data_IF_017545056856
#
_entry.id   IF_017545056856
#
_cell.length_a   1.000
_cell.length_b   1.000
_cell.length_c   1.000
_cell.angle_alpha   90.00
_cell.angle_beta   90.00
_cell.angle_gamma   90.00
#
_symmetry.space_group_name_H-M   'P 1'
#
loop_
_entity.id
_entity.type
_entity.pdbx_description
1 polymer ?
#
# COMPACT_ATOMS: atom_id res chain seq x y z
N UNK A 1 18.10 -14.58 -15.64
CA UNK A 1 16.70 -14.47 -14.44
C UNK A 1 16.74 -12.95 -14.71
N UNK A 2 15.71 -12.28 -14.79
CA UNK A 2 15.24 -10.83 -13.95
C UNK A 2 14.70 -11.19 -12.83
N UNK A 3 15.26 -10.73 -11.60
CA UNK A 3 15.04 -10.53 -10.42
C UNK A 3 13.96 -10.12 -10.13
N UNK A 4 12.84 -10.79 -9.34
CA UNK A 4 11.46 -10.36 -9.41
C UNK A 4 11.42 -9.32 -8.22
N UNK A 5 11.43 -8.03 -8.77
CA UNK A 5 11.41 -6.88 -8.05
C UNK A 5 9.74 -6.79 -6.52
N UNK A 6 10.10 -6.60 -5.61
CA UNK A 6 9.21 -6.01 -4.65
C UNK A 6 9.05 -4.40 -4.58
N UNK A 7 8.04 -3.87 -5.37
CA UNK A 7 7.33 -2.27 -4.87
C UNK A 7 6.25 -1.92 -3.85
N UNK A 8 6.90 -1.25 -3.25
CA UNK A 8 5.54 -0.46 -2.31
C UNK A 8 5.11 0.59 -2.69
N UNK A 9 3.80 0.90 -2.21
CA UNK A 9 3.20 2.06 -2.81
C UNK A 9 2.37 2.76 -1.72
N UNK A 10 2.68 3.88 -1.30
CA UNK A 10 2.14 4.41 -0.23
C UNK A 10 0.71 4.64 -0.25
N UNK A 11 0.06 4.60 0.20
CA UNK A 11 -1.86 4.46 -0.01
C UNK A 11 -2.39 5.07 1.08
N UNK A 12 -2.87 6.41 0.50
CA UNK A 12 -3.46 7.39 2.11
C UNK A 12 -5.02 7.48 1.14
N UNK A 13 -5.42 7.04 0.15
CA UNK A 13 -6.77 6.82 -0.09
C UNK A 13 -7.08 8.30 -0.92
N UNK A 14 -6.06 9.58 -1.29
CA UNK A 14 -5.42 10.37 -2.19
C UNK A 14 -6.09 10.65 -3.30
N UNK A 15 -6.12 11.72 -4.23
CA UNK A 15 -6.26 11.47 -5.56
C UNK A 15 -4.64 11.51 -6.22
N UNK A 16 -3.73 11.84 -5.00
CA UNK A 16 -2.39 11.90 -5.55
C UNK A 16 -2.19 10.08 -5.13
N UNK A 17 -1.92 9.82 -3.92
CA UNK A 17 -2.24 8.29 -3.96
C UNK A 17 -2.51 7.34 -4.88
N UNK A 18 -3.49 6.81 -5.16
CA UNK A 18 -4.35 6.49 -6.41
C UNK A 18 -3.50 6.95 -7.91
N UNK A 19 -2.98 7.66 -7.91
CA UNK A 19 -2.31 8.84 -9.22
C UNK A 19 -0.97 7.72 -9.35
N UNK A 20 -0.33 7.78 -8.18
CA UNK A 20 0.83 7.07 -7.89
C UNK A 20 1.11 5.24 -8.54
N UNK A 21 -0.45 5.10 -7.55
CA UNK A 21 -0.94 3.62 -8.23
C UNK A 21 -0.97 3.37 -9.23
N UNK A 22 -1.48 3.68 -10.04
CA UNK A 22 -1.58 4.50 -11.72
C UNK A 22 -0.48 4.14 -12.19
N UNK A 23 0.00 4.77 -12.04
CA UNK A 23 1.41 5.04 -12.58
C UNK A 23 2.58 3.75 -12.02
N UNK A 24 2.53 3.46 -11.43
CA UNK A 24 3.60 2.11 -10.95
C UNK A 24 2.88 1.32 -11.87
N UNK A 25 1.54 1.20 -11.66
CA UNK A 25 0.87 -0.47 -12.24
C UNK A 25 1.44 -0.28 -13.63
N UNK A 26 1.51 0.97 -14.55
CA UNK A 26 1.64 1.06 -16.30
C UNK A 26 3.16 1.18 -16.31
N UNK A 27 4.10 1.16 -15.49
CA UNK A 27 5.29 2.22 -15.88
C UNK A 27 6.24 1.07 -14.97
N UNK A 28 6.12 1.02 -14.01
CA UNK A 28 7.42 0.58 -13.27
C UNK A 28 6.81 -1.16 -12.81
N UNK A 29 5.79 -1.84 -12.84
CA UNK A 29 5.55 -3.09 -12.72
C UNK A 29 5.58 -4.24 -13.96
N UNK A 30 6.55 -4.97 -13.57
CA UNK A 30 6.76 -6.08 -14.89
C UNK A 30 5.90 -7.55 -14.42
N UNK A 31 6.12 -8.71 -15.40
CA UNK A 31 5.50 -10.18 -15.03
C UNK A 31 6.61 -10.72 -14.22
N UNK A 32 5.67 -11.01 -13.02
CA UNK A 32 6.80 -11.65 -11.79
C UNK A 32 6.59 -10.84 -10.62
N UNK A 33 6.63 -9.11 -10.67
CA UNK A 33 6.80 -8.66 -9.51
C UNK A 33 6.01 -8.90 -8.64
N UNK A 34 5.83 -8.11 -7.45
CA UNK A 34 5.34 -7.98 -6.37
C UNK A 34 4.94 -6.39 -5.73
N UNK A 35 3.80 -5.98 -6.04
CA UNK A 35 3.33 -4.72 -5.46
C UNK A 35 3.24 -4.92 -4.16
N UNK A 36 3.24 -3.87 -3.04
CA UNK A 36 2.77 -4.47 -1.57
C UNK A 36 2.31 -2.90 -1.36
N UNK A 37 0.85 -2.35 -1.57
CA UNK A 37 0.49 -1.29 -0.62
C UNK A 37 0.21 -1.36 1.27
N UNK A 38 1.33 0.07 0.89
CA UNK A 38 1.27 -0.20 2.36
C UNK A 38 0.75 1.59 3.29
N UNK A 39 -0.29 1.07 3.52
CA UNK A 39 -1.28 2.14 4.15
C UNK A 39 -1.10 2.10 5.66
N UNK A 40 -0.66 3.72 6.09
CA UNK A 40 -0.78 3.84 7.18
C UNK A 40 -1.28 5.06 8.27
N UNK A 41 -1.92 3.91 8.96
CA UNK A 41 -3.22 4.80 9.83
C UNK A 41 -2.85 5.76 10.90
N UNK A 42 -3.08 7.07 11.43
CA UNK A 42 -2.96 7.49 12.19
C UNK A 42 -3.12 7.03 14.07
N UNK A 43 -2.54 6.43 14.60
CA UNK A 43 -2.13 6.31 16.05
C UNK A 43 -3.64 6.24 16.97
N UNK A 44 -4.31 7.33 16.55
CA UNK A 44 -5.81 7.59 17.32
C UNK A 44 -7.01 6.52 16.55
N UNK A 45 -6.89 5.92 15.66
CA UNK A 45 -7.43 4.81 15.53
C UNK A 45 -7.83 3.96 16.49
N UNK A 46 -9.12 3.84 16.87
CA UNK A 46 -9.84 3.43 17.71
C UNK A 46 -9.99 1.73 17.27
N UNK A 47 -9.01 0.88 16.63
CA UNK A 47 -9.20 -0.54 16.51
C UNK A 47 -8.72 -1.69 17.77
N UNK A 48 -9.88 -2.45 17.67
CA UNK A 48 -9.33 -3.81 18.50
C UNK A 48 -8.25 -4.66 18.42
N UNK A 49 -7.55 -4.50 17.03
CA UNK A 49 -6.08 -5.24 16.37
C UNK A 49 -4.57 -4.29 16.54
N UNK A 50 -4.86 -2.98 16.95
CA UNK A 50 -3.82 -2.10 17.43
C UNK A 50 -3.27 -2.59 18.50
N UNK A 51 -3.72 -3.24 19.46
CA UNK A 51 -2.81 -4.08 21.00
C UNK A 51 -1.83 -5.14 20.26
N UNK A 52 -1.97 -5.88 19.37
CA UNK A 52 -2.04 -7.13 18.70
C UNK A 52 -0.82 -7.03 17.55
N UNK A 53 -0.32 -5.84 17.33
CA UNK A 53 -0.13 -5.60 15.85
C UNK A 53 0.71 -4.13 15.85
N UNK A 54 1.25 -3.39 16.72
CA UNK A 54 1.41 -2.23 17.18
C UNK A 54 2.90 -1.50 16.28
N UNK A 55 3.86 -2.85 16.84
CA UNK A 55 4.95 -2.32 16.47
C UNK A 55 5.39 -3.14 14.87
N UNK A 56 4.61 -4.34 14.46
CA UNK A 56 4.81 -4.77 13.12
C UNK A 56 3.94 -4.77 12.49
N UNK A 57 3.07 -3.97 12.40
CA UNK A 57 2.07 -3.94 11.51
C UNK A 57 1.04 -5.01 11.12
N UNK A 58 0.04 -4.82 10.53
CA UNK A 58 -0.78 -5.84 9.78
C UNK A 58 -0.06 -7.40 9.06
N UNK A 59 -0.02 -8.60 9.01
CA UNK A 59 -0.13 -9.71 8.32
C UNK A 59 0.02 -9.18 7.15
N UNK A 60 0.97 -9.71 6.34
CA UNK A 60 0.58 -9.19 4.72
C UNK A 60 -0.76 -9.99 3.98
N UNK A 61 -1.35 -9.06 3.26
CA UNK A 61 -2.48 -8.84 2.88
C UNK A 61 -2.86 -9.58 1.83
N UNK A 62 -3.24 -10.82 1.22
CA UNK A 62 -3.30 -11.03 -0.20
C UNK A 62 -4.67 -9.79 -0.98
N UNK A 63 -4.56 -9.91 -2.43
CA UNK A 63 -5.71 -9.17 -2.48
C UNK A 63 -7.18 -9.56 -2.65
N UNK A 64 -7.31 -11.44 -2.40
CA UNK A 64 -8.21 -12.25 -2.33
C UNK A 64 -9.36 -11.94 -0.81
N UNK A 65 -8.22 -11.57 0.39
CA UNK A 65 -8.45 -10.83 1.87
C UNK A 65 -8.72 -9.28 1.48
N UNK A 66 -8.47 -8.82 0.94
CA UNK A 66 -8.82 -7.23 0.75
C UNK A 66 -9.49 -6.53 -0.01
N UNK A 67 -10.41 -8.05 -0.84
CA UNK A 67 -11.63 -7.42 -1.34
C UNK A 67 -12.57 -8.08 -0.29
N UNK A 68 -12.76 -8.69 0.92
CA UNK A 68 -13.30 -9.07 1.47
C UNK A 68 -14.03 -7.84 2.42
N UNK A 69 -15.40 -7.01 2.24
CA UNK A 69 -15.68 -6.02 2.71
C UNK A 69 -15.67 -6.39 4.22
N UNK A 70 -15.20 -7.61 4.95
CA UNK A 70 -15.13 -7.35 6.92
C UNK A 70 -13.75 -6.97 7.13
N UNK A 71 -13.08 -6.85 5.61
CA UNK A 71 -11.68 -6.19 6.48
C UNK A 71 -11.59 -5.19 6.18
N UNK A 72 -11.96 -3.74 5.48
CA UNK A 72 -12.25 -2.79 5.13
C UNK A 72 -12.68 -1.92 6.21
N UNK A 73 -13.60 -2.50 6.94
CA UNK A 73 -13.82 -2.59 8.98
C UNK A 73 -12.92 -2.84 9.81
N UNK A 74 -12.27 -3.55 9.33
CA UNK A 74 -11.50 -4.10 10.73
C UNK A 74 -9.62 -3.58 10.89
N UNK A 75 -9.62 -3.17 9.65
CA UNK A 75 -8.56 -2.20 9.38
C UNK A 75 -8.55 -1.05 8.99
N UNK A 76 -9.85 -0.61 8.81
CA UNK A 76 -10.13 1.39 8.86
C UNK A 76 -9.65 0.77 7.44
N UNK A 77 -9.64 0.19 6.24
CA UNK A 77 -9.04 0.22 4.63
C UNK A 77 -10.19 1.07 4.21
N UNK A 78 -10.38 2.32 3.70
CA UNK A 78 -11.28 2.57 2.66
C UNK A 78 -11.95 1.46 1.81
N UNK A 79 -13.07 1.25 1.50
CA UNK A 79 -13.33 0.57 0.31
C UNK A 79 -13.43 1.41 -0.67
N UNK A 80 -12.37 0.83 -2.09
CA UNK A 80 -12.16 2.17 -3.55
C UNK A 80 -12.13 1.49 -4.34
N UNK A 81 -13.25 1.24 -5.04
CA UNK A 81 -13.44 0.36 -6.18
C UNK A 81 -12.61 0.40 -7.46
N UNK A 82 -12.11 2.10 -7.29
CA UNK A 82 -11.35 2.14 -8.34
C UNK A 82 -9.84 1.77 -7.88
N UNK A 83 -9.42 1.34 -6.83
CA UNK A 83 -7.91 1.28 -6.52
C UNK A 83 -8.07 -0.23 -6.83
N UNK A 84 -9.56 -0.91 -6.30
CA UNK A 84 -9.78 -2.66 -6.69
C UNK A 84 -9.25 -2.97 -7.93
N UNK A 85 -9.76 -2.10 -8.77
CA UNK A 85 -10.15 -2.25 -10.46
C UNK A 85 -8.29 -2.18 -10.79
N UNK A 86 -7.94 -1.25 -10.80
CA UNK A 86 -6.34 -1.42 -10.93
C UNK A 86 -5.70 -2.58 -10.33
N UNK A 87 -5.67 -2.89 -9.04
CA UNK A 87 -4.92 -3.75 -8.38
C UNK A 87 -4.93 -5.38 -9.17
N UNK A 88 -6.92 -5.84 -9.43
CA UNK A 88 -7.71 -6.68 -10.27
C UNK A 88 -6.71 -6.45 -11.83
N UNK A 89 -6.72 -5.75 -12.53
CA UNK A 89 -6.30 -5.66 -13.58
C UNK A 89 -4.50 -5.93 -13.49
N UNK A 90 -3.83 -5.27 -12.59
CA UNK A 90 -2.43 -6.03 -12.17
C UNK A 90 -2.38 -7.24 -12.13
N UNK A 91 -3.07 -8.16 -11.29
CA UNK A 91 -2.79 -9.78 -11.07
C UNK A 91 -3.27 -10.17 -12.65
N UNK A 92 -4.28 -9.85 -13.04
CA UNK A 92 -4.64 -10.79 -14.47
C UNK A 92 -3.59 -10.46 -15.68
N UNK A 93 -3.87 -9.12 -15.63
CA UNK A 93 -2.92 -8.63 -16.92
C UNK A 93 -1.35 -8.98 -16.75
N UNK A 94 -0.80 -8.80 -15.78
CA UNK A 94 1.01 -8.64 -15.89
C UNK A 94 1.03 -9.83 -14.75
N UNK A 95 0.22 -10.59 -14.24
CA UNK A 95 0.38 -11.86 -13.10
C UNK A 95 1.16 -11.41 -11.81
N UNK A 96 1.02 -10.09 -11.88
CA UNK A 96 2.05 -9.59 -10.72
C UNK A 96 1.15 -9.69 -9.17
N UNK A 97 1.84 -10.21 -8.00
CA UNK A 97 1.38 -10.37 -6.87
C UNK A 97 1.21 -8.80 -5.67
N UNK A 98 -0.39 -8.99 -6.00
CA UNK A 98 -0.55 -7.73 -5.01
C UNK A 98 -0.71 -8.43 -3.37
N UNK A 99 -0.55 -7.72 -2.79
CA UNK A 99 0.03 -7.57 -0.86
C UNK A 99 -0.48 -6.39 -0.46
N UNK A 100 -0.99 -6.68 0.58
CA UNK A 100 -1.53 -5.23 1.94
C UNK A 100 -0.83 -4.92 2.79
N UNK A 101 -0.60 -4.36 3.12
CA UNK A 101 0.47 -4.38 4.83
C UNK A 101 -0.46 -3.00 5.76
N UNK A 102 -0.72 -3.25 6.47
CA UNK A 102 -1.19 -1.52 7.35
C UNK A 102 -0.24 -1.66 7.98
N UNK A 103 -0.06 -0.28 8.55
CA UNK A 103 0.94 0.53 9.91
C UNK A 103 -0.02 1.32 10.47
N UNK A 104 0.27 0.79 12.01
CA UNK A 104 -0.61 2.08 12.82
C UNK A 104 1.00 3.42 13.56
N UNK A 105 0.70 4.97 13.44
CA UNK A 105 1.78 5.60 13.96
C UNK A 105 2.07 6.57 13.22
N UNK A 106 3.62 7.54 12.85
CA UNK A 106 3.63 8.15 12.06
C UNK A 106 3.99 7.61 10.89
N UNK A 107 3.38 8.54 9.97
CA UNK A 107 3.45 7.80 8.52
C UNK A 107 4.90 7.74 8.25
N UNK A 108 5.50 9.20 7.86
CA UNK A 108 7.09 9.06 7.65
C UNK A 108 8.20 7.83 8.54
N UNK A 109 7.88 7.79 9.60
CA UNK A 109 8.18 6.49 9.88
C UNK A 109 8.06 5.28 9.85
N UNK A 110 6.99 4.78 9.96
CA UNK A 110 6.48 3.82 9.53
C UNK A 110 6.45 3.36 7.91
N UNK A 111 6.96 3.97 6.95
CA UNK A 111 7.21 4.42 5.32
C UNK A 111 8.88 3.70 5.94
N UNK A 112 9.19 4.26 6.05
CA UNK A 112 11.04 4.16 6.45
C UNK A 112 11.29 1.95 7.07
N UNK A 113 10.42 2.28 8.06
CA UNK A 113 10.43 0.69 8.62
C UNK A 113 9.72 -0.16 7.75
N UNK A 114 8.55 0.08 6.90
CA UNK A 114 8.19 -0.98 5.91
C UNK A 114 9.25 -1.29 4.61
N UNK A 115 9.96 -0.72 4.56
CA UNK A 115 10.97 -0.67 3.39
C UNK A 115 12.02 -0.98 4.02
N UNK A 116 12.54 -1.20 5.38
CA UNK A 116 13.12 -2.13 5.59
C UNK A 116 12.95 -3.51 5.97
N UNK A 117 11.42 -3.82 6.44
CA UNK A 117 11.12 -5.00 6.92
C UNK A 117 10.39 -5.73 5.59
N UNK A 118 10.20 -5.25 4.80
CA UNK A 118 9.84 -5.98 3.36
C UNK A 118 10.41 -5.94 2.30
N UNK A 119 11.70 -5.48 2.63
CA UNK A 119 13.40 -5.88 2.07
C UNK A 119 12.81 -4.86 0.20
N UNK A 120 12.16 -3.84 0.00
CA UNK A 120 11.23 -2.62 -0.68
C UNK A 120 12.43 -2.99 -1.77
N UNK A 121 12.84 -3.02 -2.78
CA UNK A 121 13.61 -2.67 -3.98
C UNK A 121 13.43 -1.02 -4.33
N UNK A 122 11.92 -0.87 -4.41
CA UNK A 122 11.59 0.55 -4.61
C UNK A 122 9.95 0.89 -3.64
N UNK A 123 10.23 2.17 -3.20
CA UNK A 123 8.55 2.66 -2.85
C UNK A 123 8.15 3.96 -3.60
N UNK A 124 7.13 4.30 -3.86
CA UNK A 124 6.58 4.97 -4.97
C UNK A 124 5.06 5.54 -4.20
N UNK A 125 5.25 6.87 -4.09
CA UNK A 125 4.51 7.86 -2.93
C UNK A 125 4.15 8.73 -3.66
N UNK A 126 2.34 9.37 -3.72
CA UNK A 126 1.85 10.69 -4.08
C UNK A 126 2.11 11.86 -3.63
N UNK A 127 2.61 13.06 -4.22
CA UNK A 127 3.03 13.91 -4.13
C UNK A 127 1.53 14.94 -4.01
N UNK A 128 1.90 16.01 -3.16
CA UNK A 128 0.75 16.98 -3.21
C UNK A 128 1.58 18.14 -3.89
N UNK A 129 2.28 18.46 -4.44
CA UNK A 129 3.34 18.91 -4.93
C UNK A 129 3.49 20.47 -4.28
N UNK A 130 3.78 20.40 -2.79
CA UNK A 130 3.78 20.96 -1.60
C UNK A 130 5.45 21.52 -2.03
N UNK A 131 5.69 22.62 -2.73
CA UNK A 131 7.26 23.02 -2.61
C UNK A 131 7.69 24.05 -1.49
N UNK A 132 8.64 24.31 -1.19
CA UNK A 132 9.31 25.30 -0.21
C UNK A 132 8.39 26.15 -0.06
N UNK A 133 7.33 26.77 -1.20
CA UNK A 133 6.86 27.90 -0.49
C UNK A 133 5.81 27.37 -0.34
N UNK A 134 5.20 27.82 0.87
CA UNK A 134 3.70 28.04 1.53
C UNK A 134 3.57 29.35 1.00
N UNK A 135 2.11 29.82 -0.03
CA UNK A 135 1.92 31.13 -0.32
C UNK A 135 0.41 31.39 0.49
#
# INVERSE_FOLDING_TARGET
MVKARTVGVGMDYSPTSKSALRWTAENLLDDGDTIILIHVQPQNAEHTRKILFEETGSPLIPLEEFREVNFSKQYGLAYDPEVLDVLDTLSRAKKVKVVAKVYWGDPREKLCDAVENLKLDSIVLGSRGLGPLKR
#
